data_IF_419431490285
#
_entry.id   IF_419431490285
#
_cell.length_a   1.000
_cell.length_b   1.000
_cell.length_c   1.000
_cell.angle_alpha   90.00
_cell.angle_beta   90.00
_cell.angle_gamma   90.00
#
_symmetry.space_group_name_H-M   'P 1'
#
loop_
_entity.id
_entity.type
_entity.pdbx_description
1 polymer ?
#
# COMPACT_ATOMS: atom_id res chain seq x y z
N UNK A 1 -36.26 -4.49 -1.51
CA UNK A 1 -35.15 -3.92 -2.63
C UNK A 1 -34.84 -2.86 -2.25
N UNK A 2 -35.68 -1.54 -1.61
CA UNK A 2 -34.66 -0.68 -1.10
C UNK A 2 -33.57 -0.56 -0.41
N UNK A 3 -33.40 -1.63 0.67
CA UNK A 3 -32.60 -1.63 1.67
C UNK A 3 -31.06 -2.44 0.20
N UNK A 4 -31.69 -2.94 -0.80
CA UNK A 4 -30.36 -3.30 -1.67
C UNK A 4 -30.07 -1.77 -2.24
N UNK A 5 -31.01 -1.35 -3.19
CA UNK A 5 -30.89 -0.06 -3.28
C UNK A 5 -29.47 0.76 -3.18
N UNK A 6 -30.17 1.14 -1.62
CA UNK A 6 -29.44 1.87 -0.68
C UNK A 6 -28.09 1.63 -0.28
N UNK A 7 -27.87 0.14 0.21
CA UNK A 7 -25.94 -0.32 -0.13
C UNK A 7 -25.45 0.17 -0.76
N UNK A 8 -26.20 -0.36 -2.43
CA UNK A 8 -25.52 -0.08 -3.65
C UNK A 8 -25.26 1.44 -3.98
N UNK A 9 -26.14 2.39 -3.15
CA UNK A 9 -25.51 4.22 -3.58
C UNK A 9 -25.05 4.17 -2.15
N UNK A 10 -24.47 3.27 -0.89
CA UNK A 10 -23.55 3.54 -0.23
C UNK A 10 -21.87 3.16 -0.63
N UNK A 11 -22.46 1.73 -1.18
CA UNK A 11 -21.00 0.90 -2.38
C UNK A 11 -20.37 2.58 -3.14
N UNK A 12 -21.07 2.91 -4.33
CA UNK A 12 -20.81 3.83 -5.31
C UNK A 12 -19.84 5.24 -4.18
N UNK A 13 -20.76 5.89 -3.17
CA UNK A 13 -20.12 6.70 -2.48
C UNK A 13 -18.91 6.13 -1.80
N UNK A 14 -18.86 5.07 -1.22
CA UNK A 14 -17.15 4.87 -0.42
C UNK A 14 -16.22 4.54 -1.55
N UNK A 15 -16.83 3.75 -2.85
CA UNK A 15 -15.92 4.15 -4.10
C UNK A 15 -15.51 5.40 -3.93
N UNK A 16 -16.00 6.06 -4.51
CA UNK A 16 -15.82 7.97 -4.87
C UNK A 16 -14.92 8.13 -3.58
N UNK A 17 -14.94 8.07 -2.01
CA UNK A 17 -14.16 8.60 -0.95
C UNK A 17 -12.69 7.37 -1.08
N UNK A 18 -12.93 6.59 -1.98
CA UNK A 18 -11.67 5.70 -2.09
C UNK A 18 -11.12 6.38 -2.85
N UNK A 19 -11.30 6.57 -4.26
CA UNK A 19 -10.58 7.24 -5.32
C UNK A 19 -9.93 9.06 -4.95
N UNK A 20 -10.78 9.89 -4.12
CA UNK A 20 -10.50 11.17 -3.24
C UNK A 20 -9.19 10.78 -2.51
N UNK A 21 -9.53 9.13 -1.38
CA UNK A 21 -7.91 8.93 -0.69
C UNK A 21 -6.42 8.79 -1.52
N UNK A 22 -6.87 8.38 -2.96
CA UNK A 22 -5.95 7.53 -3.55
C UNK A 22 -5.48 9.18 -4.70
N UNK A 23 -5.92 10.31 -4.43
CA UNK A 23 -5.98 11.66 -5.19
C UNK A 23 -5.02 12.35 -3.62
N UNK A 24 -5.14 12.13 -3.12
CA UNK A 24 -4.24 12.95 -1.82
C UNK A 24 -2.76 12.17 -1.90
N UNK A 25 -3.22 10.59 -2.12
CA UNK A 25 -1.32 10.49 -1.63
C UNK A 25 -0.72 10.70 -3.35
N UNK A 26 -0.93 11.44 -4.07
CA UNK A 26 -0.51 11.87 -5.36
C UNK A 26 0.24 13.04 -4.79
N UNK A 27 0.52 14.48 -4.27
CA UNK A 27 1.30 14.98 -3.71
C UNK A 27 2.33 14.38 -2.33
N UNK A 28 1.64 13.65 -2.02
CA UNK A 28 2.82 12.86 -0.72
C UNK A 28 3.89 11.87 -1.71
N UNK A 29 3.29 11.48 -2.91
CA UNK A 29 4.34 10.78 -3.63
C UNK A 29 5.24 11.76 -4.61
N UNK A 30 4.86 13.32 -5.03
CA UNK A 30 5.94 13.75 -5.33
C UNK A 30 6.61 14.37 -4.92
N UNK A 31 6.59 14.74 -3.22
CA UNK A 31 7.26 14.98 -2.30
C UNK A 31 8.34 13.82 -1.45
N UNK A 32 7.74 12.48 -1.54
CA UNK A 32 8.71 11.36 -1.47
C UNK A 32 9.73 11.27 -2.46
N UNK A 33 9.34 11.47 -4.05
CA UNK A 33 10.54 11.08 -5.13
C UNK A 33 11.58 12.39 -4.50
N UNK A 34 10.77 13.29 -4.54
CA UNK A 34 11.73 14.33 -4.47
C UNK A 34 12.96 14.18 -2.90
N UNK A 35 12.48 13.99 -2.12
CA UNK A 35 13.20 13.87 -1.15
C UNK A 35 13.88 12.73 -1.11
N UNK A 36 13.75 11.41 -1.45
CA UNK A 36 14.81 10.34 -2.42
C UNK A 36 15.49 10.93 -3.30
N UNK A 37 15.28 11.52 -3.95
CA UNK A 37 16.30 11.57 -4.74
C UNK A 37 17.28 12.99 -4.75
N UNK A 38 17.03 13.79 -3.40
CA UNK A 38 18.01 14.98 -3.39
C UNK A 38 18.63 14.21 -1.61
N UNK A 39 18.20 12.44 -1.07
CA UNK A 39 18.75 12.35 0.15
C UNK A 39 18.12 12.96 1.36
N UNK A 40 17.10 13.36 1.23
CA UNK A 40 16.68 14.47 2.73
C UNK A 40 15.73 13.82 3.34
N UNK A 41 16.51 13.05 4.19
CA UNK A 41 16.22 12.34 5.62
C UNK A 41 15.36 13.27 6.59
N UNK A 42 15.05 14.37 6.56
CA UNK A 42 14.28 15.33 7.15
C UNK A 42 13.07 15.26 6.88
N UNK A 43 12.48 15.61 5.21
CA UNK A 43 11.35 15.36 4.22
C UNK A 43 11.02 13.62 3.96
N UNK A 44 11.97 12.80 4.36
CA UNK A 44 11.53 11.57 4.23
C UNK A 44 10.79 10.96 5.69
N UNK A 45 11.24 11.22 6.50
CA UNK A 45 10.33 11.19 7.97
C UNK A 45 9.65 12.10 8.13
N UNK A 46 8.73 13.21 7.65
CA UNK A 46 7.81 13.85 7.42
C UNK A 46 6.95 13.14 6.86
N UNK A 47 7.36 12.56 5.55
CA UNK A 47 6.30 11.83 4.89
C UNK A 47 6.23 10.67 4.98
N UNK A 48 7.36 9.91 6.11
CA UNK A 48 6.45 8.61 6.55
C UNK A 48 5.27 9.10 7.49
N UNK A 49 5.04 9.96 8.49
CA UNK A 49 4.20 10.37 9.21
C UNK A 49 2.63 10.26 8.42
N UNK A 50 3.06 11.42 7.44
CA UNK A 50 1.70 11.79 6.83
C UNK A 50 1.34 10.22 5.66
N UNK A 51 1.81 9.85 5.30
CA UNK A 51 1.81 8.53 4.57
C UNK A 51 0.96 7.22 5.52
N UNK A 52 1.57 6.99 6.57
CA UNK A 52 1.21 6.42 8.05
C UNK A 52 -0.25 6.70 7.79
N UNK A 53 -0.55 8.45 8.22
CA UNK A 53 -1.81 8.66 8.66
C UNK A 53 -2.90 8.56 7.29
N UNK A 54 -2.60 9.22 6.07
CA UNK A 54 -3.54 8.59 4.96
C UNK A 54 -3.45 7.22 4.72
N UNK A 55 -2.66 6.33 5.01
CA UNK A 55 -2.95 4.65 4.82
C UNK A 55 -3.95 4.21 5.55
N UNK A 56 -4.16 4.92 7.23
CA UNK A 56 -4.92 4.26 7.98
C UNK A 56 -6.25 4.49 7.73
N UNK A 57 -6.52 5.93 7.10
CA UNK A 57 -8.01 6.30 6.28
C UNK A 57 -8.07 5.57 5.37
N UNK A 58 -7.57 4.94 3.87
CA UNK A 58 -7.79 4.81 3.26
C UNK A 58 -7.98 3.08 3.23
N UNK A 59 -7.37 2.57 4.70
CA UNK A 59 -7.78 1.00 5.08
C UNK A 59 -8.92 0.94 5.74
N UNK A 60 -9.43 1.78 6.71
CA UNK A 60 -10.67 2.02 6.69
C UNK A 60 -11.76 2.22 6.13
N UNK A 61 -11.40 3.17 5.14
CA UNK A 61 -12.65 2.99 3.59
C UNK A 61 -12.27 1.73 3.18
N UNK A 62 -11.18 1.07 2.77
CA UNK A 62 -11.67 -0.49 2.10
C UNK A 62 -12.16 -1.21 3.24
N UNK A 63 -12.13 -1.22 4.40
CA UNK A 63 -12.75 -2.38 4.83
C UNK A 63 -14.03 -2.01 4.96
N UNK A 64 -14.40 -0.74 5.18
CA UNK A 64 -16.17 -0.67 5.19
C UNK A 64 -16.37 -1.21 3.67
N UNK A 65 -16.04 -0.29 2.96
CA UNK A 65 -15.88 -1.15 0.98
C UNK A 65 -16.42 -2.69 1.32
N UNK A 66 -15.24 -3.31 1.71
CA UNK A 66 -15.92 -4.99 1.49
C UNK A 66 -16.50 -5.17 2.32
N UNK A 67 -16.86 -4.55 3.30
CA UNK A 67 -18.12 -4.89 4.58
C UNK A 67 -19.42 -4.71 3.62
N UNK A 68 -19.55 -4.08 2.63
CA UNK A 68 -21.04 -3.50 2.04
C UNK A 68 -20.94 -4.13 1.10
N UNK A 69 -19.97 -4.30 0.21
CA UNK A 69 -19.86 -5.41 -1.13
C UNK A 69 -20.93 -6.82 -0.03
N UNK A 70 -19.44 -7.47 0.80
CA UNK A 70 -20.48 -8.78 1.49
C UNK A 70 -21.90 -8.73 1.38
N UNK A 71 -22.31 -7.16 1.75
CA UNK A 71 -23.91 -7.69 2.20
C UNK A 71 -24.57 -7.49 0.70
N UNK A 72 -24.27 -6.73 0.13
CA UNK A 72 -24.78 -6.64 -1.42
C UNK A 72 -24.71 -8.06 -1.96
N UNK A 73 -23.56 -8.90 -2.18
CA UNK A 73 -23.55 -10.17 -2.37
C UNK A 73 -24.12 -11.30 -1.88
N UNK A 74 -24.29 -11.22 -0.43
CA UNK A 74 -25.60 -12.18 0.12
C UNK A 74 -26.97 -11.76 -0.43
N UNK A 75 -27.26 -10.15 -0.62
CA UNK A 75 -28.82 -10.03 -0.86
C UNK A 75 -29.20 -10.20 -2.52
N UNK A 76 -27.97 -10.42 -3.17
CA UNK A 76 -28.03 -11.34 -4.81
C UNK A 76 -27.77 -12.79 -4.93
N UNK A 77 -27.79 -13.25 -3.64
CA UNK A 77 -27.83 -14.52 -3.76
C UNK A 77 -26.09 -14.98 -4.59
N UNK A 78 -25.64 -13.89 -4.39
CA UNK A 78 -24.04 -14.49 -5.25
C UNK A 78 -22.76 -15.09 -4.07
N UNK A 79 -22.40 -15.96 -4.30
CA UNK A 79 -21.31 -16.62 -3.57
C UNK A 79 -20.10 -16.65 -3.92
N UNK A 80 -19.04 -15.79 -3.94
CA UNK A 80 -17.88 -16.04 -4.50
C UNK A 80 -17.06 -17.24 -4.62
N UNK A 81 -17.39 -18.21 -4.16
CA UNK A 81 -16.90 -19.44 -3.73
C UNK A 81 -15.55 -19.24 -3.72
N UNK A 82 -14.99 -18.98 -2.73
CA UNK A 82 -13.45 -18.24 -2.31
C UNK A 82 -12.44 -17.63 -3.16
N UNK A 83 -12.90 -16.63 -4.63
CA UNK A 83 -12.72 -15.65 -4.61
C UNK A 83 -12.65 -14.73 -3.95
N UNK A 84 -11.45 -13.48 -4.32
CA UNK A 84 -11.29 -12.83 -3.51
C UNK A 84 -12.27 -11.33 -4.52
N UNK A 85 -13.05 -10.67 -3.59
CA UNK A 85 -14.38 -10.16 -3.84
C UNK A 85 -13.99 -8.90 -4.80
N UNK A 86 -13.89 -8.60 -5.91
CA UNK A 86 -13.25 -7.43 -6.74
C UNK A 86 -14.22 -6.73 -7.10
N UNK A 87 -13.87 -5.31 -7.63
CA UNK A 87 -14.39 -4.27 -8.72
C UNK A 87 -15.43 -5.18 -9.85
N UNK A 88 -14.02 -5.83 -11.00
CA UNK A 88 -14.61 -6.10 -12.07
C UNK A 88 -15.77 -7.45 -11.99
N UNK A 89 -15.32 -8.36 -10.97
CA UNK A 89 -15.86 -9.44 -10.31
C UNK A 89 -17.50 -9.08 -10.11
N UNK A 90 -17.23 -7.94 -9.35
CA UNK A 90 -18.86 -7.04 -8.65
C UNK A 90 -19.69 -6.93 -9.77
N UNK A 91 -18.76 -5.80 -10.91
CA UNK A 91 -19.18 -5.14 -12.05
C UNK A 91 -20.40 -6.44 -12.78
N UNK A 92 -19.56 -7.57 -13.59
CA UNK A 92 -20.17 -8.57 -14.22
C UNK A 92 -21.56 -9.20 -13.21
N UNK A 93 -21.19 -9.62 -12.02
CA UNK A 93 -22.37 -9.88 -11.30
C UNK A 93 -23.03 -9.32 -10.97
N UNK A 94 -23.06 -7.87 -11.38
CA UNK A 94 -24.54 -6.94 -10.68
C UNK A 94 -25.25 -6.56 -12.23
N UNK A 95 -24.60 -6.96 -13.15
CA UNK A 95 -25.01 -6.46 -14.47
C UNK A 95 -25.90 -7.64 -15.04
N UNK A 96 -25.17 -9.22 -14.67
CA UNK A 96 -26.22 -10.27 -14.73
C UNK A 96 -27.49 -10.06 -13.79
N UNK A 97 -27.11 -10.24 -12.48
CA UNK A 97 -28.58 -9.69 -11.69
C UNK A 97 -29.17 -8.82 -12.00
N UNK A 98 -29.11 -7.88 -12.61
CA UNK A 98 -30.54 -7.04 -12.89
C UNK A 98 -30.93 -7.35 -14.34
N UNK A 99 -30.27 -8.09 -15.37
CA UNK A 99 -30.66 -8.99 -16.47
C UNK A 99 -31.77 -9.89 -15.87
N UNK A 100 -31.58 -10.88 -15.23
CA UNK A 100 -32.68 -11.53 -14.15
C UNK A 100 -33.57 -11.43 -13.66
N UNK A 101 -33.71 -9.84 -12.86
CA UNK A 101 -34.58 -9.65 -11.91
C UNK A 101 -35.66 -8.25 -12.67
N UNK A 102 -35.23 -8.15 -13.98
CA UNK A 102 -35.66 -7.20 -15.23
C UNK A 102 -37.39 -7.22 -14.98
N UNK A 103 -37.66 -8.57 -15.02
CA UNK A 103 -39.02 -8.39 -15.26
C UNK A 103 -40.24 -8.81 -13.97
N UNK A 104 -39.00 -9.01 -12.79
CA UNK A 104 -39.58 -9.96 -11.37
C UNK A 104 -40.00 -8.36 -10.49
N UNK A 105 -39.41 -7.42 -10.83
CA UNK A 105 -39.33 -5.92 -9.78
C UNK A 105 -39.87 -4.60 -10.96
N UNK A 106 -40.69 -3.50 -10.32
CA UNK A 106 -41.41 -2.46 -11.01
C UNK A 106 -40.14 -1.93 -11.62
N UNK A 107 -40.66 -1.24 -12.85
CA UNK A 107 -39.97 -0.09 -13.66
C UNK A 107 -39.41 0.98 -13.06
N UNK A 108 -39.79 1.37 -12.06
CA UNK A 108 -39.48 2.43 -11.31
C UNK A 108 -38.04 2.49 -10.79
N UNK A 109 -38.29 1.31 -9.71
CA UNK A 109 -37.20 0.07 -9.09
C UNK A 109 -35.97 0.03 -9.92
N UNK A 110 -36.34 -0.59 -11.25
CA UNK A 110 -35.13 -1.15 -12.07
C UNK A 110 -34.74 0.05 -12.27
N UNK A 111 -35.21 1.33 -13.06
CA UNK A 111 -34.85 2.08 -13.37
C UNK A 111 -33.89 2.68 -12.69
N UNK A 112 -34.38 2.88 -11.34
CA UNK A 112 -33.32 3.45 -10.23
C UNK A 112 -31.71 2.39 -10.11
N UNK A 113 -31.84 1.11 -10.08
CA UNK A 113 -30.88 0.25 -9.93
C UNK A 113 -30.05 0.05 -11.52
N UNK A 114 -30.93 0.21 -12.57
CA UNK A 114 -30.23 1.01 -13.50
C UNK A 114 -28.94 1.98 -13.73
N UNK A 115 -29.48 2.94 -13.10
CA UNK A 115 -28.97 4.33 -12.85
C UNK A 115 -27.21 4.35 -11.95
N UNK A 116 -28.09 3.25 -10.85
CA UNK A 116 -26.61 2.67 -10.18
C UNK A 116 -25.58 1.90 -10.45
N UNK A 117 -26.05 1.21 -11.62
CA UNK A 117 -25.42 0.20 -12.05
C UNK A 117 -24.08 1.34 -12.89
N UNK A 118 -24.72 2.22 -14.05
CA UNK A 118 -23.85 2.92 -14.34
C UNK A 118 -23.10 4.10 -13.68
N UNK A 119 -23.30 4.70 -12.61
CA UNK A 119 -22.72 5.52 -11.80
C UNK A 119 -21.48 4.68 -11.12
N UNK A 120 -22.24 3.26 -10.81
CA UNK A 120 -20.65 2.35 -10.37
C UNK A 120 -19.39 2.51 -11.64
N UNK A 121 -20.31 1.82 -13.03
CA UNK A 121 -19.47 1.85 -13.94
C UNK A 121 -18.28 2.89 -14.06
N UNK A 122 -18.86 4.50 -14.27
CA UNK A 122 -18.19 5.42 -14.16
C UNK A 122 -17.25 5.52 -13.15
N UNK A 123 -17.41 5.36 -11.92
CA UNK A 123 -16.68 5.13 -10.97
C UNK A 123 -15.29 3.91 -10.86
N UNK A 124 -15.65 3.02 -11.24
CA UNK A 124 -15.32 1.81 -11.59
C UNK A 124 -13.53 2.04 -12.26
N UNK A 125 -14.40 3.06 -13.53
CA UNK A 125 -13.50 3.14 -14.57
C UNK A 125 -12.44 4.42 -13.71
N UNK A 126 -12.76 4.90 -13.13
CA UNK A 126 -11.74 6.20 -12.38
C UNK A 126 -11.47 5.66 -11.43
N UNK A 127 -11.65 4.59 -10.82
CA UNK A 127 -10.69 3.83 -9.59
C UNK A 127 -9.94 3.56 -10.31
N UNK A 128 -10.04 2.66 -11.53
CA UNK A 128 -8.77 1.67 -12.00
C UNK A 128 -7.36 2.35 -12.65
N UNK A 129 -7.97 4.04 -13.13
CA UNK A 129 -7.35 4.71 -13.51
C UNK A 129 -6.09 5.73 -12.76
N UNK A 130 -7.11 5.84 -11.48
CA UNK A 130 -6.53 6.51 -10.27
C UNK A 130 -5.51 5.27 -9.73
N UNK A 131 -5.55 4.19 -9.86
CA UNK A 131 -4.85 2.76 -8.59
C UNK A 131 -3.95 2.94 -10.08
N UNK A 132 -4.01 2.73 -11.14
CA UNK A 132 -2.73 2.09 -12.29
C UNK A 132 -1.72 3.60 -12.02
N UNK A 133 -2.41 4.92 -12.07
CA UNK A 133 -1.36 5.89 -11.58
C UNK A 133 -0.12 6.18 -10.09
N UNK A 134 -1.37 5.56 -9.33
CA UNK A 134 -0.80 5.96 -7.64
C UNK A 134 0.68 4.73 -7.08
N UNK A 135 -0.64 3.30 -7.72
CA UNK A 135 0.46 1.83 -7.34
C UNK A 135 1.54 1.68 -7.85
N UNK A 136 1.90 1.87 -9.00
CA UNK A 136 3.57 2.13 -9.43
C UNK A 136 4.23 2.92 -9.01
N UNK A 137 4.18 4.22 -8.62
CA UNK A 137 5.00 4.70 -8.11
C UNK A 137 5.16 4.40 -6.50
N UNK A 138 4.43 4.14 -6.26
CA UNK A 138 4.31 3.57 -4.23
C UNK A 138 5.17 2.05 -4.48
N UNK A 139 5.42 1.60 -5.83
CA UNK A 139 6.17 0.34 -5.67
C UNK A 139 7.45 0.64 -6.16
N UNK A 140 7.93 1.78 -6.83
CA UNK A 140 8.98 2.42 -7.13
C UNK A 140 9.99 2.60 -6.02
N UNK A 141 9.03 3.97 -5.54
CA UNK A 141 9.57 4.21 -4.03
C UNK A 141 10.49 3.08 -3.06
N UNK A 142 9.34 1.90 -3.25
CA UNK A 142 9.81 0.97 -2.02
C UNK A 142 11.11 0.31 -2.52
N UNK A 143 11.22 0.13 -3.51
CA UNK A 143 12.47 -0.77 -4.47
C UNK A 143 13.32 0.37 -4.11
N UNK A 144 13.39 1.57 -4.59
CA UNK A 144 14.61 2.36 -4.24
C UNK A 144 14.63 2.71 -2.56
N UNK A 145 14.12 2.88 -1.82
CA UNK A 145 13.95 2.85 -0.22
C UNK A 145 14.62 1.60 0.15
N UNK A 146 14.63 0.29 -0.25
CA UNK A 146 15.21 -1.44 -0.10
C UNK A 146 16.63 -1.25 -0.34
N UNK A 147 16.75 -0.82 -1.85
CA UNK A 147 18.17 -0.67 -2.02
C UNK A 147 19.14 0.55 -1.19
N UNK A 148 19.01 1.38 -1.19
CA UNK A 148 19.09 2.47 -0.30
C UNK A 148 19.65 1.72 1.42
N UNK A 149 18.62 1.06 1.84
CA UNK A 149 19.01 0.42 3.37
C UNK A 149 20.27 -0.78 3.17
N UNK A 150 19.50 -1.70 2.27
CA UNK A 150 20.68 -2.74 1.50
C UNK A 150 22.12 -1.94 1.70
N UNK A 151 22.59 -1.09 0.77
CA UNK A 151 23.50 -0.32 0.63
C UNK A 151 23.69 0.31 2.34
N UNK A 152 23.57 1.06 3.05
CA UNK A 152 23.87 1.37 4.40
C UNK A 152 24.31 0.05 4.94
N UNK A 153 23.17 -0.80 5.05
CA UNK A 153 23.85 -2.17 6.02
C UNK A 153 24.68 -2.80 5.67
N UNK A 154 25.09 -2.52 4.49
CA UNK A 154 26.95 -3.07 3.83
C UNK A 154 27.68 -2.14 4.36
N UNK A 155 27.38 -1.08 4.40
CA UNK A 155 28.64 0.09 4.53
C UNK A 155 28.91 -0.34 5.91
N UNK A 156 27.52 -0.35 6.85
CA UNK A 156 27.73 -0.87 8.60
C UNK A 156 28.41 -1.91 8.95
N UNK A 157 28.29 -2.96 8.05
CA UNK A 157 29.10 -4.34 8.15
C UNK A 157 30.60 -4.41 7.58
N UNK A 158 30.84 -3.36 6.74
CA UNK A 158 32.42 -2.71 6.37
C UNK A 158 32.93 -2.98 7.25
N UNK A 159 32.97 -1.08 7.99
CA UNK A 159 33.61 -0.30 8.99
C UNK A 159 32.99 -1.38 10.41
N UNK A 160 32.03 -2.33 10.56
CA UNK A 160 32.42 -3.13 11.44
C UNK A 160 33.71 -4.22 11.56
N UNK A 161 33.71 -4.41 10.45
CA UNK A 161 34.78 -5.49 10.01
C UNK A 161 36.15 -4.86 10.20
N UNK A 162 36.06 -3.77 10.17
CA UNK A 162 37.27 -3.12 9.75
C UNK A 162 37.48 -2.36 11.68
N UNK A 163 36.58 -2.03 12.10
CA UNK A 163 36.81 -1.97 13.78
C UNK A 163 36.94 -2.72 14.35
N UNK A 164 36.49 -4.50 13.92
CA UNK A 164 36.97 -5.87 14.91
C UNK A 164 38.67 -5.90 14.24
N UNK A 165 38.90 -6.09 13.10
CA UNK A 165 40.22 -6.52 12.91
C UNK A 165 41.29 -5.29 12.91
N UNK A 166 41.10 -4.17 12.93
CA UNK A 166 41.95 -3.29 13.27
C UNK A 166 42.31 -2.24 14.74
N UNK A 167 40.79 -2.30 15.74
CA UNK A 167 40.90 -1.61 16.86
C UNK A 167 40.51 -2.51 17.35
N UNK A 168 41.08 -2.70 18.73
CA UNK A 168 39.85 -2.93 20.32
C UNK A 168 39.56 -1.87 20.34
N UNK A 169 38.26 -1.75 20.09
CA UNK A 169 37.41 -0.99 20.47
C UNK A 169 36.24 -1.42 21.36
N UNK A 170 35.97 -0.40 22.61
CA UNK A 170 35.37 -0.67 23.75
C UNK A 170 33.88 -0.88 23.33
N UNK A 171 33.57 -1.31 24.23
CA UNK A 171 31.24 -1.63 23.55
C UNK A 171 30.80 0.26 23.85
N UNK A 172 31.48 1.27 23.64
CA UNK A 172 31.32 2.36 23.69
C UNK A 172 31.83 2.95 22.53
N UNK A 173 32.37 2.66 21.80
CA UNK A 173 32.93 3.49 20.64
C UNK A 173 34.82 4.06 20.52
N UNK A 174 35.00 3.75 21.71
CA UNK A 174 36.04 4.89 21.64
C UNK A 174 37.48 3.87 21.55
N UNK A 175 38.61 3.89 20.55
CA UNK A 175 39.33 3.64 20.03
C UNK A 175 40.56 3.55 21.17
N UNK A 176 40.79 2.31 21.54
CA UNK A 176 41.97 2.01 22.73
C UNK A 176 43.17 2.12 21.47
N UNK A 177 43.72 2.98 21.22
CA UNK A 177 45.23 3.13 20.31
C UNK A 177 46.76 2.32 21.24
N UNK A 178 46.47 1.25 20.84
CA UNK A 178 47.77 0.33 20.84
C UNK A 178 49.05 0.92 20.01
N UNK A 179 49.24 2.65 20.43
CA UNK A 179 50.65 2.96 20.14
C UNK A 179 51.36 2.97 21.99
N UNK A 180 51.94 1.82 22.20
CA UNK A 180 52.95 1.50 22.96
C UNK A 180 52.29 0.24 24.02
N UNK A 181 52.35 -0.64 24.06
CA UNK A 181 53.27 -1.65 24.79
C UNK A 181 53.78 -3.08 24.54
N UNK A 182 55.24 -2.62 23.92
CA UNK A 182 55.82 -4.09 23.77
C UNK A 182 55.73 -5.47 24.18
N UNK A 183 56.23 -6.16 24.21
CA UNK A 183 56.14 -7.58 24.06
C UNK A 183 55.58 -8.66 24.64
N UNK A 184 55.22 -9.79 23.33
CA UNK A 184 55.16 -11.21 23.90
C UNK A 184 54.25 -11.59 23.05
N UNK A 185 54.89 -12.94 21.82
CA UNK A 185 54.63 -13.78 21.29
C UNK A 185 53.15 -14.07 20.26
N UNK A 186 53.82 -13.37 19.09
CA UNK A 186 53.06 -13.79 18.01
C UNK A 186 53.65 -15.55 17.40
N UNK A 187 52.30 -15.98 17.64
CA UNK A 187 52.12 -17.29 17.08
C UNK A 187 51.54 -17.43 16.14
N UNK A 188 51.50 -16.79 14.61
CA UNK A 188 51.33 -17.29 13.40
C UNK A 188 51.65 -18.85 12.80
N UNK A 189 50.82 -19.98 12.61
CA UNK A 189 51.61 -21.13 11.99
C UNK A 189 50.58 -20.47 10.73
N UNK A 190 51.75 -20.08 9.35
CA UNK A 190 51.56 -20.20 8.01
C UNK A 190 51.57 -22.21 7.79
N UNK A 191 50.47 -22.77 7.45
CA UNK A 191 50.68 -23.95 7.06
C UNK A 191 51.41 -23.86 5.15
N UNK A 192 52.33 -24.23 4.99
CA UNK A 192 53.19 -24.13 3.65
C UNK A 192 52.36 -25.91 2.81
#
# INVERSE_FOLDING_TARGET
>A
MDELLNLIIQFNEILKKQIASYVEFIPILDEEETAIANYDLIALERIVIVKDQHSRIAQSIEERRIQILKKICYMIAFDPRGQNLSLNLFKFTFSTYLKNIKTLINEEMFAKLLEQECAFNSTASEFEKTFEFVYPRIYRNQVILKKLSKNVSMSISLFQSEAEAGMNYDSLGKAQSLTNKNTGISSMRVKA
#
